data_IF_965138249048
#
_entry.id   IF_965138249048
#
_cell.length_a   1.000
_cell.length_b   1.000
_cell.length_c   1.000
_cell.angle_alpha   90.00
_cell.angle_beta   90.00
_cell.angle_gamma   90.00
#
_symmetry.space_group_name_H-M   'P 1'
#
loop_
_entity.id
_entity.type
_entity.pdbx_description
1 polymer ?
#
# COMPACT_ATOMS: atom_id res chain seq x y z
N UNK A 1 -0.29 10.47 -11.53
CA UNK A 1 0.17 10.36 -12.84
C UNK A 1 -0.68 11.30 -13.74
N UNK A 2 -1.66 10.92 -13.98
CA UNK A 2 -2.70 12.14 -14.72
C UNK A 2 -2.59 12.84 -14.49
N UNK A 3 -2.49 13.54 -13.10
CA UNK A 3 -2.58 15.14 -12.95
C UNK A 3 -1.52 15.41 -13.63
N UNK A 4 -0.32 14.70 -14.17
CA UNK A 4 1.29 15.36 -14.70
C UNK A 4 1.17 15.17 -15.80
N UNK A 5 0.09 14.64 -16.77
CA UNK A 5 -0.36 14.75 -18.10
C UNK A 5 -0.30 13.33 -18.25
N UNK A 6 -0.15 11.93 -17.56
CA UNK A 6 0.06 10.53 -18.07
C UNK A 6 -1.00 10.80 -19.21
N UNK A 7 -1.84 10.68 -19.04
CA UNK A 7 -3.47 10.38 -20.00
C UNK A 7 -3.64 11.28 -21.22
N UNK A 8 -2.96 12.50 -21.34
CA UNK A 8 -2.99 13.26 -21.78
C UNK A 8 -3.37 13.05 -24.05
N UNK A 9 -2.14 11.67 -24.06
CA UNK A 9 -2.28 11.37 -25.28
C UNK A 9 -3.35 10.15 -25.51
N UNK A 10 -4.30 10.03 -26.73
CA UNK A 10 -5.17 9.36 -27.04
C UNK A 10 -4.69 7.18 -26.66
N UNK A 11 -3.82 7.28 -26.76
CA UNK A 11 -2.56 6.07 -27.27
C UNK A 11 -2.57 5.69 -25.80
N UNK A 12 -1.88 6.52 -25.02
CA UNK A 12 -1.69 6.11 -23.98
C UNK A 12 -2.84 5.71 -22.71
N UNK A 13 -4.20 6.43 -23.16
CA UNK A 13 -5.81 5.72 -22.61
C UNK A 13 -5.74 4.52 -23.18
N UNK A 14 -5.14 4.73 -24.55
CA UNK A 14 -6.05 2.94 -25.04
C UNK A 14 -4.96 1.66 -24.56
N UNK A 15 -4.22 2.23 -24.66
CA UNK A 15 -2.99 1.23 -24.39
C UNK A 15 -3.07 0.40 -22.65
N UNK A 16 -2.87 1.90 -21.73
CA UNK A 16 -3.58 1.48 -20.46
C UNK A 16 -4.75 0.91 -19.96
N UNK A 17 -5.88 1.15 -21.15
CA UNK A 17 -7.73 0.36 -20.60
C UNK A 17 -7.39 -1.17 -21.26
N UNK A 18 -6.37 -1.37 -22.27
CA UNK A 18 -6.92 -2.80 -22.58
C UNK A 18 -5.26 -3.47 -22.09
N UNK A 19 -4.25 -3.01 -21.57
CA UNK A 19 -3.18 -3.85 -20.70
C UNK A 19 -3.97 -3.64 -19.21
N UNK A 20 -4.88 -3.09 -18.85
CA UNK A 20 -5.45 -3.34 -17.52
C UNK A 20 -6.65 -4.90 -17.54
N UNK A 21 -7.36 -4.73 -18.65
CA UNK A 21 -8.10 -5.97 -19.08
C UNK A 21 -7.39 -6.91 -19.55
N UNK A 22 -6.37 -6.98 -20.02
CA UNK A 22 -5.60 -8.32 -20.30
C UNK A 22 -4.79 -8.48 -18.91
N UNK A 23 -4.33 -7.97 -18.08
CA UNK A 23 -3.65 -8.02 -16.75
C UNK A 23 -5.06 -8.66 -16.09
N UNK A 24 -5.86 -8.01 -15.49
CA UNK A 24 -6.98 -8.87 -15.30
C UNK A 24 -6.88 -10.00 -15.43
N UNK A 25 -7.50 -10.30 -16.57
CA UNK A 25 -7.66 -11.87 -16.81
C UNK A 25 -6.57 -12.57 -16.47
N UNK A 26 -4.78 -12.54 -16.77
CA UNK A 26 -4.23 -13.01 -16.66
C UNK A 26 -4.21 -13.55 -15.10
N UNK A 27 -3.76 -12.07 -14.24
CA UNK A 27 -3.68 -12.46 -12.54
C UNK A 27 -4.95 -13.81 -12.18
N UNK A 28 -6.19 -13.16 -13.13
CA UNK A 28 -7.43 -14.43 -12.38
C UNK A 28 -6.83 -15.56 -12.38
N UNK A 29 -6.65 -16.13 -13.94
CA UNK A 29 -6.46 -17.21 -14.97
C UNK A 29 -4.84 -17.83 -13.60
N UNK A 30 -4.21 -16.97 -13.28
CA UNK A 30 -2.72 -17.45 -12.56
C UNK A 30 -3.40 -18.42 -10.96
N UNK A 31 -4.12 -17.20 -10.83
CA UNK A 31 -4.61 -17.35 -9.20
C UNK A 31 -5.96 -18.60 -9.16
N UNK A 32 -6.76 -18.76 -9.99
CA UNK A 32 -7.36 -20.39 -10.25
C UNK A 32 -6.34 -21.07 -10.52
N UNK A 33 -5.47 -21.38 -10.77
CA UNK A 33 -4.88 -22.24 -11.20
C UNK A 33 -3.22 -22.39 -9.99
N UNK A 34 -2.53 -21.63 -9.31
CA UNK A 34 -2.11 -21.42 -8.14
C UNK A 34 -1.90 -20.01 -7.65
N UNK A 35 -2.71 -19.77 -6.95
CA UNK A 35 -2.65 -18.56 -5.81
C UNK A 35 -1.47 -18.49 -5.23
N UNK A 36 -0.41 -19.55 -4.58
CA UNK A 36 0.46 -19.10 -4.39
C UNK A 36 1.82 -18.44 -5.56
N UNK A 37 1.40 -19.16 -6.74
CA UNK A 37 2.27 -18.59 -8.46
C UNK A 37 1.63 -16.88 -8.36
N UNK A 38 -0.04 -16.77 -8.04
CA UNK A 38 -0.08 -15.25 -8.17
C UNK A 38 0.44 -14.20 -7.39
N UNK A 39 0.69 -15.06 -6.13
CA UNK A 39 0.89 -13.89 -5.17
C UNK A 39 2.20 -13.50 -5.42
N UNK A 40 3.11 -14.80 -5.90
CA UNK A 40 4.66 -14.32 -6.66
C UNK A 40 4.93 -13.42 -7.56
N UNK A 41 3.78 -13.65 -8.54
CA UNK A 41 4.11 -12.97 -9.39
C UNK A 41 3.50 -11.61 -9.51
N UNK A 42 2.80 -11.01 -8.92
CA UNK A 42 2.14 -9.66 -8.06
C UNK A 42 3.79 -8.82 -7.12
N UNK A 43 3.85 -10.27 -6.54
CA UNK A 43 5.23 -9.25 -5.33
C UNK A 43 6.44 -9.03 -6.94
N UNK A 44 6.67 -10.27 -7.89
CA UNK A 44 7.55 -9.21 -8.86
C UNK A 44 7.35 -8.07 -9.32
N UNK A 45 5.93 -8.04 -9.86
CA UNK A 45 5.84 -6.46 -10.17
C UNK A 45 5.76 -5.30 -9.37
N UNK A 46 5.63 -5.65 -8.02
CA UNK A 46 5.74 -4.72 -7.04
C UNK A 46 7.31 -4.25 -6.42
N UNK A 47 7.93 -5.46 -6.80
CA UNK A 47 9.44 -5.19 -6.85
C UNK A 47 10.15 -4.51 -7.60
N UNK A 48 9.41 -4.66 -9.23
CA UNK A 48 10.42 -4.21 -10.25
C UNK A 48 9.95 -2.36 -9.88
N UNK A 49 8.42 -2.21 -9.59
CA UNK A 49 8.01 -0.43 -9.02
C UNK A 49 8.75 -0.38 -8.47
N UNK A 50 8.97 -0.56 -7.27
CA UNK A 50 9.96 -0.24 -6.43
C UNK A 50 10.97 0.25 -6.23
N UNK A 51 11.73 -0.87 -7.57
CA UNK A 51 13.29 -0.38 -7.90
C UNK A 51 12.96 0.72 -9.26
N UNK A 52 12.00 0.78 -9.55
CA UNK A 52 11.74 2.01 -10.60
C UNK A 52 11.37 2.84 -10.30
N UNK A 53 10.51 3.23 -9.17
CA UNK A 53 10.98 4.73 -8.65
C UNK A 53 11.87 5.19 -7.48
N UNK A 54 13.04 4.31 -6.88
CA UNK A 54 13.99 4.37 -6.22
C UNK A 54 14.93 5.12 -7.36
N UNK A 55 14.90 4.44 -8.52
CA UNK A 55 15.62 5.07 -9.61
C UNK A 55 15.43 6.38 -10.02
N UNK A 56 13.83 6.52 -10.44
CA UNK A 56 13.82 8.01 -11.13
C UNK A 56 13.71 8.77 -9.97
N UNK A 57 13.44 8.81 -8.58
CA UNK A 57 13.67 10.01 -7.46
C UNK A 57 14.92 9.74 -7.52
N UNK A 58 16.10 9.15 -7.54
CA UNK A 58 17.07 9.40 -7.47
C UNK A 58 17.97 10.44 -8.21
N UNK A 59 17.65 9.66 -9.33
CA UNK A 59 18.30 10.16 -10.66
C UNK A 59 17.90 12.06 -10.90
N UNK A 60 16.40 12.27 -10.57
CA UNK A 60 15.74 13.55 -10.78
C UNK A 60 15.41 13.99 -9.19
N UNK A 61 16.44 13.90 -8.43
CA UNK A 61 15.96 14.72 -7.41
C UNK A 61 15.76 16.02 -7.24
N UNK A 62 17.12 16.53 -8.23
CA UNK A 62 17.34 17.98 -7.84
C UNK A 62 16.29 18.64 -8.49
N UNK A 63 15.48 18.15 -9.67
CA UNK A 63 14.54 18.64 -11.02
C UNK A 63 13.25 18.04 -9.86
N UNK A 64 12.50 17.20 -9.36
CA UNK A 64 11.29 16.94 -8.36
C UNK A 64 11.23 17.40 -7.21
N UNK A 65 12.37 18.46 -6.95
CA UNK A 65 12.34 19.20 -5.39
C UNK A 65 11.81 20.51 -6.09
N UNK A 66 11.81 20.79 -7.31
CA UNK A 66 11.70 22.25 -7.82
C UNK A 66 10.26 22.73 -7.88
N UNK A 67 9.48 21.42 -8.02
CA UNK A 67 7.74 20.82 -8.51
C UNK A 67 7.05 21.03 -7.68
N UNK A 68 5.89 21.83 -7.89
CA UNK A 68 5.10 21.30 -5.95
C UNK A 68 4.39 20.21 -6.61
N UNK A 69 4.13 19.24 -5.39
CA UNK A 69 3.24 18.32 -5.20
C UNK A 69 1.80 17.99 -6.38
N UNK A 70 1.24 17.67 -6.91
CA UNK A 70 -0.29 17.68 -6.91
C UNK A 70 -1.13 17.63 -6.21
N UNK A 71 -2.11 18.65 -6.02
CA UNK A 71 -3.03 18.41 -5.21
C UNK A 71 -3.68 16.88 -4.99
N UNK A 72 -4.34 16.33 -5.56
CA UNK A 72 -4.55 14.64 -5.21
C UNK A 72 -3.62 13.85 -4.15
N UNK A 73 -2.43 13.74 -4.59
CA UNK A 73 -1.26 13.79 -3.75
C UNK A 73 -1.39 14.09 -2.00
N UNK A 74 -1.67 15.49 -2.11
CA UNK A 74 -1.87 16.43 -0.93
C UNK A 74 -2.18 15.29 0.02
N UNK A 75 -4.02 15.67 -0.80
CA UNK A 75 -5.10 14.92 -0.29
C UNK A 75 -4.89 13.17 0.15
N UNK A 76 -4.36 12.81 -0.36
CA UNK A 76 -3.56 11.37 -0.56
C UNK A 76 -3.19 11.18 1.14
N UNK A 77 -2.05 11.66 1.29
CA UNK A 77 -1.16 11.86 2.18
C UNK A 77 -1.32 12.28 3.10
N UNK A 78 -1.67 13.67 3.35
CA UNK A 78 -1.70 14.51 4.07
C UNK A 78 -3.36 15.02 4.44
N UNK A 79 -3.74 15.14 3.56
CA UNK A 79 -5.30 15.94 3.90
C UNK A 79 -6.91 15.34 4.23
N UNK A 80 -6.67 14.31 3.29
CA UNK A 80 -8.00 13.56 2.79
C UNK A 80 -7.97 12.44 3.86
N UNK A 81 -9.20 11.65 4.10
CA UNK A 81 -9.51 10.47 4.49
C UNK A 81 -8.21 9.43 4.87
N UNK A 82 -7.45 9.29 5.65
CA UNK A 82 -6.53 8.29 5.47
C UNK A 82 -6.70 7.38 6.25
N UNK A 83 -7.73 6.32 5.56
CA UNK A 83 -8.76 5.14 5.69
C UNK A 83 -7.86 4.20 4.80
N UNK A 84 -7.78 4.19 3.87
CA UNK A 84 -7.29 3.75 2.64
C UNK A 84 -5.65 3.50 3.00
N UNK A 85 -5.08 4.69 3.12
CA UNK A 85 -3.67 4.69 3.36
C UNK A 85 -3.14 3.97 4.59
N UNK A 86 -4.01 4.13 5.73
CA UNK A 86 -3.69 3.15 7.21
C UNK A 86 -4.11 1.55 6.83
N UNK A 87 -5.23 1.28 5.71
CA UNK A 87 -5.37 0.11 5.84
C UNK A 87 -4.40 -0.87 4.95
N UNK A 88 -3.64 -0.06 4.01
CA UNK A 88 -3.17 -0.88 3.28
C UNK A 88 -1.22 -0.59 3.47
N UNK A 89 -1.02 -0.44 4.98
CA UNK A 89 -0.15 -0.67 5.66
C UNK A 89 0.28 -1.84 6.41
N UNK A 90 1.47 -3.17 5.83
CA UNK A 90 1.38 -4.57 6.73
C UNK A 90 2.49 -4.37 7.30
N UNK A 91 3.39 -3.34 7.82
CA UNK A 91 4.20 -3.57 8.03
C UNK A 91 3.68 -3.12 9.56
N UNK A 92 2.78 -3.03 10.17
CA UNK A 92 2.32 -2.47 11.30
C UNK A 92 2.89 -3.34 12.35
N UNK A 93 4.20 -2.98 13.04
CA UNK A 93 4.67 -3.76 14.34
C UNK A 93 4.09 -2.86 15.22
N UNK A 94 3.12 -3.27 16.17
CA UNK A 94 2.66 -3.29 17.22
C UNK A 94 2.64 -1.40 17.66
N UNK A 95 1.42 -0.77 18.20
CA UNK A 95 1.40 0.28 18.45
C UNK A 95 2.03 1.71 18.29
N UNK A 96 3.00 1.35 16.87
CA UNK A 96 3.81 2.77 16.79
C UNK A 96 3.12 3.64 15.94
N UNK A 97 3.95 4.53 15.66
CA UNK A 97 3.11 6.03 15.21
C UNK A 97 3.10 5.20 14.10
N UNK A 98 1.50 5.78 13.69
CA UNK A 98 1.08 5.56 11.81
C UNK A 98 1.91 6.17 11.45
N UNK A 99 2.21 5.69 9.79
CA UNK A 99 3.40 6.54 8.84
C UNK A 99 2.43 7.70 8.36
N UNK A 100 3.22 8.91 8.75
CA UNK A 100 2.40 10.40 7.87
C UNK A 100 3.94 10.63 7.20
N UNK A 101 3.98 10.39 5.94
CA UNK A 101 5.15 11.12 5.26
C UNK A 101 4.58 12.36 4.72
N UNK A 102 5.83 13.28 4.61
CA UNK A 102 5.53 14.76 3.97
C UNK A 102 5.03 14.06 2.87
N UNK A 103 4.85 15.77 2.00
CA UNK A 103 4.61 15.78 0.64
C UNK A 103 4.14 17.04 0.53
N UNK A 104 5.49 17.66 0.60
CA UNK A 104 5.67 19.23 0.01
C UNK A 104 6.19 19.43 -1.24
N UNK A 105 7.06 18.64 -1.97
CA UNK A 105 7.37 18.68 -3.34
C UNK A 105 7.08 17.32 -3.85
N UNK A 106 7.62 17.37 -5.21
CA UNK A 106 7.02 16.33 -5.78
C UNK A 106 8.10 15.22 -5.71
N UNK A 107 9.43 15.57 -5.07
CA UNK A 107 9.91 14.53 -4.56
C UNK A 107 9.52 13.58 -3.74
N UNK A 108 8.77 14.34 -2.34
CA UNK A 108 8.11 13.18 -1.77
C UNK A 108 6.81 12.66 -2.28
N UNK A 109 6.55 12.88 -3.02
CA UNK A 109 5.54 12.50 -3.97
C UNK A 109 5.94 10.82 -4.48
N UNK A 110 6.79 11.04 -5.08
CA UNK A 110 7.85 10.03 -5.77
C UNK A 110 8.24 8.72 -4.31
N UNK A 111 8.99 9.25 -3.44
CA UNK A 111 9.60 8.59 -2.82
C UNK A 111 7.96 7.98 -1.81
N UNK A 112 7.37 8.93 -1.68
CA UNK A 112 5.94 7.96 -0.70
C UNK A 112 5.18 6.45 -1.54
N UNK A 113 4.86 6.95 -3.19
CA UNK A 113 4.98 6.33 -3.91
C UNK A 113 5.81 4.68 -3.79
N UNK A 114 7.19 4.88 -3.92
CA UNK A 114 8.24 3.84 -3.65
C UNK A 114 7.55 3.61 -2.14
N UNK A 115 7.67 4.14 -1.31
CA UNK A 115 7.73 3.02 0.52
C UNK A 115 6.58 2.31 0.25
N UNK A 116 4.90 2.95 -0.58
CA UNK A 116 3.87 2.21 -1.02
C UNK A 116 3.91 1.08 -1.38
N UNK A 117 4.94 0.95 -2.64
CA UNK A 117 4.97 -0.22 -3.37
C UNK A 117 6.22 -0.93 -2.29
N UNK A 118 6.76 -0.61 -1.24
CA UNK A 118 7.43 -1.17 -0.19
C UNK A 118 6.36 -1.82 0.36
N UNK A 119 5.35 -1.95 1.11
CA UNK A 119 4.44 -2.08 1.76
C UNK A 119 3.26 -2.69 0.89
N UNK A 120 3.56 -2.67 -0.44
CA UNK A 120 2.76 -4.16 -1.18
C UNK A 120 3.91 -5.34 -1.12
N UNK A 121 4.84 -4.96 -1.53
CA UNK A 121 5.93 -6.26 -1.51
C UNK A 121 5.88 -7.19 -0.28
N UNK A 122 5.74 -6.49 0.76
CA UNK A 122 5.47 -7.27 2.36
C UNK A 122 4.05 -7.75 2.06
N UNK A 123 3.22 -7.46 1.77
CA UNK A 123 1.60 -7.55 1.60
C UNK A 123 1.78 -8.89 0.93
N UNK A 124 1.97 -8.90 -0.55
CA UNK A 124 2.04 -9.75 -1.00
C UNK A 124 2.94 -11.05 -0.52
N UNK A 125 4.19 -11.03 -0.44
CA UNK A 125 4.49 -12.08 0.97
C UNK A 125 3.89 -12.85 2.16
N UNK A 126 3.39 -11.81 2.74
CA UNK A 126 2.43 -12.28 3.68
C UNK A 126 1.34 -12.86 3.10
N UNK A 127 0.64 -12.42 2.23
CA UNK A 127 -0.29 -13.54 1.41
C UNK A 127 0.39 -14.73 0.85
N UNK A 128 1.61 -14.57 0.18
CA UNK A 128 1.81 -16.34 -0.83
C UNK A 128 1.93 -16.75 0.87
N UNK A 129 2.81 -16.17 2.07
CA UNK A 129 3.46 -17.48 3.06
C UNK A 129 2.04 -18.00 4.07
N UNK A 130 0.70 -17.05 3.81
CA UNK A 130 -0.57 -17.19 4.17
C UNK A 130 -1.07 -18.53 3.42
N UNK A 131 -1.32 -18.18 2.40
CA UNK A 131 -1.65 -19.29 1.26
C UNK A 131 -1.16 -20.50 1.49
N UNK A 132 0.36 -20.41 1.60
CA UNK A 132 1.38 -21.51 1.78
C UNK A 132 1.20 -21.70 3.25
N UNK A 133 0.47 -22.20 3.87
CA UNK A 133 0.45 -22.58 4.98
C UNK A 133 1.38 -21.98 6.49
N UNK A 134 2.31 -21.01 6.14
CA UNK A 134 3.61 -20.64 7.20
C UNK A 134 2.36 -19.33 7.94
N UNK A 135 1.91 -18.81 7.25
CA UNK A 135 1.48 -17.53 7.91
C UNK A 135 0.73 -17.87 9.02
N UNK A 136 0.21 -16.79 10.03
CA UNK A 136 -0.51 -16.87 11.04
C UNK A 136 -1.81 -16.94 11.00
N UNK A 137 -2.38 -17.83 11.55
CA UNK A 137 -4.03 -17.78 11.67
C UNK A 137 -4.57 -17.09 11.37
N UNK A 138 -5.87 -17.13 10.54
CA UNK A 138 -6.70 -15.56 11.25
C UNK A 138 -7.80 -15.94 12.17
N UNK A 139 -7.64 -17.23 12.11
CA UNK A 139 -8.26 -16.86 13.60
C UNK A 139 -7.09 -16.68 15.03
N UNK A 140 -7.08 -15.43 15.79
CA UNK A 140 -6.44 -14.95 16.90
C UNK A 140 -6.52 -16.05 18.09
N UNK A 141 -5.12 -16.78 17.94
CA UNK A 141 -5.54 -18.04 18.94
C UNK A 141 -4.77 -17.74 20.10
N UNK A 142 -4.12 -16.28 20.58
CA UNK A 142 -4.52 -16.05 21.53
C UNK A 142 -5.49 -15.86 22.61
N UNK A 143 -5.22 -16.55 24.12
CA UNK A 143 -6.71 -15.92 24.50
C UNK A 143 -7.40 -14.72 24.86
N UNK A 144 -8.57 -14.64 24.46
CA UNK A 144 -8.86 -12.83 24.72
C UNK A 144 -8.83 -13.05 26.21
N UNK A 145 -8.10 -11.93 26.73
CA UNK A 145 -7.99 -11.75 28.33
C UNK A 145 -9.34 -11.08 28.63
N UNK A 146 -9.87 -11.52 29.12
CA UNK A 146 -11.57 -10.61 29.38
C UNK A 146 -10.72 -9.71 30.32
N UNK A 147 -11.02 -8.03 29.88
CA UNK A 147 -10.97 -7.26 30.15
C UNK A 147 -12.04 -7.15 32.04
N UNK A 148 -12.22 -8.15 32.58
CA UNK A 148 -12.91 -8.55 33.82
C UNK A 148 -12.47 -7.60 34.82
N UNK A 149 -12.23 -6.62 34.77
CA UNK A 149 -11.26 -5.58 36.05
C UNK A 149 -11.39 -4.40 35.78
N UNK A 150 -12.66 -3.33 35.44
CA UNK A 150 -12.77 -2.14 35.63
C UNK A 150 -14.45 -1.61 35.59
N UNK A 151 -15.52 -2.56 36.49
CA UNK A 151 -16.35 -1.64 36.99
C UNK A 151 -17.28 -1.84 38.15
N UNK A 152 -15.84 -2.25 39.48
CA UNK A 152 -16.69 -2.76 40.35
C UNK A 152 -16.19 -1.70 41.94
N UNK A 153 -16.43 -0.09 41.47
CA UNK A 153 -16.57 0.84 42.37
C UNK A 153 -17.55 2.03 42.10
N UNK A 154 -18.94 1.19 41.28
CA UNK A 154 -20.05 2.32 41.23
C UNK A 154 -20.40 2.58 43.40
N UNK A 155 -19.63 3.36 44.04
CA UNK A 155 -20.09 3.31 45.59
C UNK A 155 -21.64 4.24 45.40
N UNK A 156 -22.83 2.47 46.26
CA UNK A 156 -23.63 3.74 46.65
C UNK A 156 -23.86 4.21 48.26
N UNK A 157 -23.54 5.69 48.38
CA UNK A 157 -23.90 6.18 49.62
C UNK A 157 -25.32 6.80 49.46
N UNK A 158 -26.08 6.20 50.90
CA UNK A 158 -27.16 6.80 50.87
C UNK A 158 -26.82 8.48 51.80
#
# INVERSE_FOLDING_TARGET
MEALGGDCNWFDRFAAQHAALLYYWLVTALFMASPENAYNFSLLVEEHAYVTYSVFAAENAELLRRVPPPPIAVQYYVTGNMYNFDMFQTSKKSQEAVRRPPCEHLLDVFQNIRDDEYEHILTMKACQEWWGGRGPSPVPTEPRLASCAADETLNPKP
#
